data_IF_099955563900
#
_entry.id   IF_099955563900
#
_cell.length_a   1.000
_cell.length_b   1.000
_cell.length_c   1.000
_cell.angle_alpha   90.00
_cell.angle_beta   90.00
_cell.angle_gamma   90.00
#
_symmetry.space_group_name_H-M   'P 1'
#
loop_
_entity.id
_entity.type
_entity.pdbx_description
1 polymer ?
#
# COMPACT_ATOMS: atom_id res chain seq x y z
N UNK A 1 3.24 14.32 -14.95
CA UNK A 1 3.90 13.09 -14.30
C UNK A 1 4.00 13.14 -12.75
N UNK A 2 3.00 13.15 -11.47
CA UNK A 2 3.64 13.43 -10.62
C UNK A 2 4.22 11.90 -9.80
N UNK A 3 5.04 12.53 -8.82
CA UNK A 3 6.28 11.65 -8.12
C UNK A 3 5.85 10.64 -7.45
N UNK A 4 4.55 11.44 -6.45
CA UNK A 4 3.65 10.72 -5.99
C UNK A 4 2.26 10.83 -5.95
N UNK A 5 1.41 9.77 -6.14
CA UNK A 5 -0.48 10.14 -6.23
C UNK A 5 -0.84 9.29 -5.18
N UNK A 6 -1.97 9.48 -4.72
CA UNK A 6 -2.96 8.53 -3.86
C UNK A 6 -4.29 9.02 -4.53
N UNK A 7 -5.50 7.73 -3.82
CA UNK A 7 -6.81 8.05 -3.93
C UNK A 7 -6.99 7.40 -2.86
N UNK A 8 -8.35 7.65 -2.31
CA UNK A 8 -9.23 7.01 -1.26
C UNK A 8 -10.94 6.89 -1.55
N UNK A 9 -11.07 6.36 -1.44
CA UNK A 9 -12.44 5.39 -1.12
C UNK A 9 -13.22 4.94 -0.36
N UNK A 10 -14.27 5.99 0.38
CA UNK A 10 -14.82 5.15 1.12
C UNK A 10 -16.43 4.45 0.69
N UNK A 11 -16.53 3.64 1.44
CA UNK A 11 -17.55 2.96 0.73
C UNK A 11 -18.47 2.04 2.24
N UNK A 12 -20.14 2.25 1.96
CA UNK A 12 -20.85 1.22 2.58
C UNK A 12 -21.38 -0.07 2.12
N UNK A 13 -20.71 -1.08 2.38
CA UNK A 13 -21.76 -2.37 1.65
C UNK A 13 -23.47 -2.32 2.07
N UNK A 14 -23.52 -2.21 1.09
CA UNK A 14 -25.68 -2.34 1.54
C UNK A 14 -25.91 -3.36 1.68
N UNK A 15 -25.40 -4.45 2.17
CA UNK A 15 -26.02 -6.20 2.02
C UNK A 15 -25.43 -6.43 3.84
N UNK A 16 -24.06 -6.27 3.81
CA UNK A 16 -23.32 -6.16 5.37
C UNK A 16 -23.24 -5.61 6.29
N UNK A 17 -23.96 -4.14 5.51
CA UNK A 17 -23.39 -2.79 6.63
C UNK A 17 -22.19 -2.20 7.15
N UNK A 18 -20.88 -3.02 5.97
CA UNK A 18 -19.72 -2.45 6.80
C UNK A 18 -19.31 -1.73 5.99
N UNK A 19 -18.79 -0.40 7.02
CA UNK A 19 -18.06 0.69 6.63
C UNK A 19 -16.31 0.21 6.00
N UNK A 20 -16.02 0.37 5.13
CA UNK A 20 -14.93 0.29 3.97
C UNK A 20 -14.43 1.25 3.60
N UNK A 21 -12.92 1.54 3.50
CA UNK A 21 -12.03 2.55 3.10
C UNK A 21 -10.96 1.94 2.63
N UNK A 22 -10.41 2.14 1.71
CA UNK A 22 -9.26 1.88 0.77
C UNK A 22 -8.97 2.95 0.15
N UNK A 23 -7.70 3.43 0.95
CA UNK A 23 -6.53 3.66 -0.22
C UNK A 23 -5.49 3.25 -0.94
N UNK A 24 -5.21 4.15 -2.11
CA UNK A 24 -4.32 3.75 -2.99
C UNK A 24 -2.76 4.67 -3.48
N UNK A 25 -1.74 4.37 -2.73
CA UNK A 25 -0.69 4.93 -3.56
C UNK A 25 -0.19 4.56 -4.15
N UNK A 26 0.68 5.64 -5.39
CA UNK A 26 1.94 5.11 -5.58
C UNK A 26 2.82 5.67 -5.96
N UNK A 27 4.13 5.17 -5.96
CA UNK A 27 5.52 6.36 -5.36
C UNK A 27 6.01 6.18 -6.70
N UNK A 28 6.62 7.24 -7.37
CA UNK A 28 7.71 6.88 -8.15
C UNK A 28 8.54 6.93 -7.56
N UNK A 29 10.53 5.86 -7.48
CA UNK A 29 11.67 5.79 -7.13
C UNK A 29 12.25 6.46 -8.26
N UNK A 30 12.06 6.35 -9.83
CA UNK A 30 13.22 6.64 -10.34
C UNK A 30 11.77 6.39 -11.98
N UNK A 31 13.02 7.19 -13.02
CA UNK A 31 11.91 6.84 -14.40
C UNK A 31 11.26 5.55 -14.71
N UNK A 32 11.59 4.88 -14.25
CA UNK A 32 11.18 3.02 -14.68
C UNK A 32 10.62 2.36 -13.57
N UNK A 33 11.10 2.77 -12.35
CA UNK A 33 11.17 2.05 -10.80
C UNK A 33 10.09 2.82 -9.90
N UNK A 34 8.95 2.41 -8.89
CA UNK A 34 8.04 2.60 -8.44
C UNK A 34 7.64 1.35 -8.02
N UNK A 35 6.64 1.87 -6.47
CA UNK A 35 5.59 1.02 -6.02
C UNK A 35 4.36 1.23 -5.35
N UNK A 36 3.64 0.24 -5.24
CA UNK A 36 2.29 1.00 -4.71
C UNK A 36 1.66 0.59 -3.52
N UNK A 37 1.06 1.51 -2.50
CA UNK A 37 0.99 1.10 -1.09
C UNK A 37 -0.81 0.49 -1.35
N UNK A 38 -1.57 0.35 -0.62
CA UNK A 38 -2.85 -0.55 -0.71
C UNK A 38 -2.89 -0.62 1.11
N UNK A 39 -4.11 0.21 1.71
CA UNK A 39 -4.34 0.26 2.47
C UNK A 39 -5.90 0.10 2.99
N UNK A 40 -6.33 -1.09 3.73
CA UNK A 40 -7.68 -1.54 3.26
C UNK A 40 -8.22 -1.49 4.68
N UNK A 41 -9.29 -0.73 5.39
CA UNK A 41 -9.89 -0.80 6.50
C UNK A 41 -11.05 -1.23 6.41
N UNK A 42 -11.73 -2.07 7.05
CA UNK A 42 -13.17 -2.42 7.12
C UNK A 42 -13.80 -2.99 8.47
N UNK A 43 -14.89 -2.45 9.22
CA UNK A 43 -15.64 -2.65 10.39
C UNK A 43 -16.93 -2.85 10.10
N UNK A 44 -17.66 -4.01 10.71
CA UNK A 44 -18.95 -3.70 10.63
C UNK A 44 -19.54 -2.79 11.72
N UNK A 45 -20.81 -1.60 11.75
CA UNK A 45 -21.23 -0.89 12.61
C UNK A 45 -22.40 -1.37 13.23
N UNK A 46 -23.17 -2.31 12.69
CA UNK A 46 -24.48 -2.66 13.17
C UNK A 46 -24.17 -4.25 13.46
N UNK A 47 -24.48 -5.36 14.29
CA UNK A 47 -24.32 -6.55 14.19
C UNK A 47 -23.15 -6.90 14.64
N UNK A 48 -21.84 -6.36 14.89
CA UNK A 48 -20.68 -7.10 15.55
C UNK A 48 -19.44 -7.81 14.30
N UNK A 49 -18.63 -7.50 14.06
CA UNK A 49 -17.56 -8.10 12.97
C UNK A 49 -17.44 -9.59 13.04
N UNK A 50 -17.59 -10.57 12.61
CA UNK A 50 -17.27 -11.73 12.22
C UNK A 50 -15.82 -11.89 11.40
N UNK A 51 -15.37 -11.73 10.75
CA UNK A 51 -14.19 -11.45 9.74
C UNK A 51 -14.40 -10.68 8.44
N UNK A 52 -13.34 -10.32 7.84
CA UNK A 52 -13.02 -9.25 6.94
C UNK A 52 -11.98 -10.31 5.82
N UNK A 53 -12.12 -10.12 4.82
CA UNK A 53 -11.00 -10.82 3.68
C UNK A 53 -10.57 -9.46 2.96
N UNK A 54 -9.32 -9.97 2.85
CA UNK A 54 -8.55 -8.95 1.67
C UNK A 54 -8.43 -9.88 1.10
N UNK A 55 -8.52 -9.81 -0.38
CA UNK A 55 -8.01 -11.00 -1.93
C UNK A 55 -7.46 -10.19 -2.56
N UNK A 56 -6.01 -10.73 -3.13
CA UNK A 56 -5.53 -10.85 -4.27
C UNK A 56 -5.52 -11.56 -5.19
N UNK A 57 -5.85 -11.02 -6.52
CA UNK A 57 -5.35 -11.87 -7.72
C UNK A 57 -4.10 -11.58 -9.00
N UNK A 58 -3.70 -12.73 -8.99
CA UNK A 58 -2.67 -12.29 -9.96
C UNK A 58 -2.46 -13.31 -10.89
N UNK A 59 -1.96 -12.92 -11.66
CA UNK A 59 -1.44 -13.83 -13.64
C UNK A 59 -0.61 -14.40 -13.31
N UNK A 60 -0.03 -15.66 -13.12
CA UNK A 60 1.18 -15.77 -13.39
C UNK A 60 0.90 -17.46 -13.04
N UNK A 61 2.31 -18.14 -13.50
CA UNK A 61 2.59 -20.10 -13.40
C UNK A 61 2.92 -20.06 -11.95
N UNK A 62 3.98 -19.10 -10.85
CA UNK A 62 4.34 -19.66 -9.56
C UNK A 62 4.06 -18.36 -8.60
N UNK A 63 3.35 -18.80 -7.55
CA UNK A 63 3.40 -17.91 -6.13
C UNK A 63 4.30 -18.43 -5.14
N UNK A 64 5.22 -17.31 -4.63
CA UNK A 64 5.90 -17.84 -3.66
C UNK A 64 5.22 -17.38 -2.25
N UNK A 65 5.36 -17.81 -1.07
CA UNK A 65 4.77 -17.29 -0.11
C UNK A 65 5.69 -17.19 1.45
N UNK A 66 5.98 -16.71 2.13
CA UNK A 66 7.18 -16.39 3.21
C UNK A 66 6.83 -15.64 3.93
N UNK A 67 7.14 -15.38 5.03
CA UNK A 67 7.19 -14.64 6.30
C UNK A 67 8.48 -13.23 5.62
N UNK A 68 8.09 -12.24 5.90
CA UNK A 68 8.41 -11.01 5.57
C UNK A 68 10.53 -11.62 6.09
N UNK A 69 10.83 -12.28 6.69
CA UNK A 69 12.13 -12.35 6.99
C UNK A 69 12.56 -13.61 6.28
N UNK A 70 12.20 -14.40 5.58
CA UNK A 70 12.38 -15.29 4.67
C UNK A 70 11.84 -16.66 4.89
N UNK A 71 11.79 -17.22 6.46
CA UNK A 71 10.93 -18.00 7.10
C UNK A 71 9.80 -18.72 6.43
N UNK A 72 9.55 -19.83 6.91
CA UNK A 72 8.01 -20.86 6.25
C UNK A 72 7.04 -20.43 7.28
N UNK A 73 5.80 -20.18 6.46
CA UNK A 73 5.02 -19.74 7.05
C UNK A 73 4.36 -21.21 7.90
N UNK A 74 4.17 -22.22 7.23
CA UNK A 74 4.01 -23.46 7.81
C UNK A 74 2.55 -23.73 7.17
N UNK A 75 2.32 -23.39 5.91
CA UNK A 75 1.25 -23.42 5.25
C UNK A 75 0.68 -25.10 5.05
N UNK A 76 -0.92 -25.45 5.72
CA UNK A 76 -1.23 -26.64 5.75
C UNK A 76 -2.69 -26.27 4.67
N UNK A 77 -3.00 -27.95 4.04
CA UNK A 77 -4.38 -27.75 3.34
C UNK A 77 -5.78 -27.30 3.95
N UNK A 78 -6.53 -26.70 3.72
CA UNK A 78 -7.67 -26.33 4.08
C UNK A 78 -8.81 -26.06 3.28
N UNK A 79 -10.12 -26.50 4.58
CA UNK A 79 -11.12 -26.32 3.66
C UNK A 79 -11.69 -25.05 4.13
N UNK A 80 -11.46 -24.27 4.85
CA UNK A 80 -11.76 -22.62 4.97
C UNK A 80 -11.76 -22.02 3.35
N UNK A 81 -12.22 -20.60 3.66
CA UNK A 81 -12.75 -19.79 2.15
C UNK A 81 -13.48 -20.84 1.25
N UNK A 82 -14.69 -21.01 1.99
CA UNK A 82 -15.63 -21.57 1.38
C UNK A 82 -16.79 -20.89 1.17
N UNK A 83 -18.02 -21.41 0.18
CA UNK A 83 -19.09 -20.97 0.85
C UNK A 83 -19.92 -20.72 1.95
N UNK A 84 -20.05 -19.43 2.20
CA UNK A 84 -21.12 -19.24 3.39
C UNK A 84 -21.91 -18.48 3.75
N UNK A 85 -22.79 -18.57 2.57
CA UNK A 85 -23.80 -17.96 2.23
C UNK A 85 -24.39 -17.37 1.12
N UNK A 86 -25.26 -16.69 0.40
CA UNK A 86 -26.02 -16.06 -0.88
C UNK A 86 -24.79 -15.35 -1.38
N UNK A 87 -23.91 -14.50 -0.80
CA UNK A 87 -23.31 -13.50 -1.15
C UNK A 87 -21.67 -13.84 -1.25
N UNK A 88 -21.64 -15.01 -0.92
CA UNK A 88 -20.04 -15.31 -0.68
C UNK A 88 -19.95 -17.28 -1.89
N UNK A 89 -20.96 -17.13 -2.76
CA UNK A 89 -21.01 -18.28 -3.24
C UNK A 89 -19.89 -18.34 -4.07
N UNK A 90 -18.88 -17.18 -4.60
CA UNK A 90 -17.78 -17.14 -5.22
C UNK A 90 -16.80 -18.11 -4.43
N UNK A 91 -16.67 -17.83 -3.16
CA UNK A 91 -15.98 -18.78 -2.79
C UNK A 91 -15.78 -20.49 -2.90
N UNK A 92 -16.78 -20.97 -3.65
CA UNK A 92 -16.51 -22.09 -3.84
C UNK A 92 -15.79 -22.32 -5.06
N UNK A 93 -15.56 -21.62 -5.75
CA UNK A 93 -14.87 -21.58 -6.81
C UNK A 93 -13.16 -21.38 -6.74
N UNK A 94 -12.87 -21.26 -5.65
CA UNK A 94 -11.48 -21.38 -5.19
C UNK A 94 -11.37 -22.89 -4.65
N UNK A 95 -10.02 -22.92 -4.95
CA UNK A 95 -9.38 -24.61 -4.68
C UNK A 95 -7.70 -24.65 -4.19
N UNK A 96 -7.61 -25.45 -4.06
CA UNK A 96 -5.94 -25.77 -4.04
C UNK A 96 -5.61 -24.96 -2.88
N UNK A 97 -6.40 -24.93 -1.98
CA UNK A 97 -6.41 -23.84 -0.80
C UNK A 97 -5.54 -24.55 0.37
N UNK A 98 -4.55 -23.43 0.84
CA UNK A 98 -3.73 -23.39 1.90
C UNK A 98 -3.85 -22.89 2.91
N UNK A 99 -3.34 -23.09 3.81
CA UNK A 99 -3.50 -21.52 5.65
C UNK A 99 -2.67 -21.80 6.43
N UNK A 100 -1.91 -20.70 6.64
CA UNK A 100 -1.50 -20.55 8.06
C UNK A 100 -2.40 -19.13 8.98
N UNK A 101 -1.17 -19.58 10.20
CA UNK A 101 -1.98 -18.58 10.96
C UNK A 101 -0.40 -17.49 11.54
N UNK A 102 -0.67 -16.46 11.73
CA UNK A 102 0.61 -15.52 11.55
C UNK A 102 0.53 -14.13 12.24
N UNK A 103 1.21 -13.72 13.03
CA UNK A 103 1.82 -12.64 13.41
C UNK A 103 2.59 -11.62 12.82
N UNK A 104 3.25 -12.27 11.81
CA UNK A 104 4.81 -12.18 10.97
C UNK A 104 4.36 -11.27 9.97
N UNK A 105 4.83 -10.26 9.54
CA UNK A 105 4.42 -9.88 8.02
C UNK A 105 4.95 -10.58 6.88
N UNK A 106 4.30 -10.92 5.85
CA UNK A 106 4.27 -11.66 4.53
C UNK A 106 5.30 -11.31 3.95
N UNK A 107 5.32 -11.79 2.96
CA UNK A 107 6.19 -11.66 1.42
C UNK A 107 5.65 -12.65 0.41
N UNK A 108 5.08 -12.38 -0.71
CA UNK A 108 4.74 -12.71 -1.49
C UNK A 108 5.21 -12.42 -3.00
N UNK A 109 5.07 -13.34 -3.39
CA UNK A 109 6.07 -13.47 -5.26
C UNK A 109 5.12 -13.76 -6.12
N UNK A 110 4.63 -13.30 -7.19
CA UNK A 110 3.87 -13.95 -8.49
C UNK A 110 4.37 -13.90 -9.77
N UNK A 111 4.74 -14.91 -10.11
CA UNK A 111 5.74 -14.54 -11.33
C UNK A 111 4.71 -15.30 -12.78
N UNK A 112 4.96 -14.97 -13.51
CA UNK A 112 4.81 -14.98 -14.75
C UNK A 112 5.28 -15.12 -15.63
N UNK A 113 6.32 -16.46 -16.18
CA UNK A 113 6.69 -16.99 -16.90
C UNK A 113 6.42 -16.29 -18.77
N UNK A 114 7.45 -15.68 -18.92
CA UNK A 114 6.90 -15.26 -20.60
C UNK A 114 7.99 -16.06 -21.62
N UNK A 115 7.27 -16.35 -22.49
CA UNK A 115 8.36 -16.94 -23.67
C UNK A 115 8.74 -15.51 -24.32
N UNK A 116 10.10 -15.94 -24.84
CA UNK A 116 10.85 -15.05 -25.41
C UNK A 116 11.68 -13.76 -24.67
N UNK A 117 11.06 -13.56 -23.16
CA UNK A 117 10.67 -12.13 -22.83
C UNK A 117 11.41 -12.67 -20.86
N UNK A 118 11.66 -11.25 -20.14
CA UNK A 118 11.85 -11.63 -19.09
C UNK A 118 11.05 -11.65 -18.47
N UNK A 119 10.74 -12.74 -17.18
CA UNK A 119 9.48 -13.00 -16.20
C UNK A 119 9.41 -11.78 -15.74
N UNK A 120 8.22 -11.68 -15.55
CA UNK A 120 7.84 -10.79 -14.51
C UNK A 120 7.42 -10.91 -13.20
N UNK A 121 7.93 -10.30 -12.09
CA UNK A 121 7.54 -11.06 -11.07
C UNK A 121 6.63 -9.83 -10.15
N UNK A 122 5.46 -9.81 -9.83
CA UNK A 122 4.90 -9.16 -9.09
C UNK A 122 5.07 -9.25 -7.72
N UNK A 123 5.67 -8.23 -6.68
CA UNK A 123 5.96 -8.73 -5.37
C UNK A 123 4.86 -7.82 -4.59
N UNK A 124 4.92 -8.43 -3.11
CA UNK A 124 3.78 -8.14 -2.29
C UNK A 124 4.47 -8.29 -0.46
N UNK A 125 3.83 -7.54 -0.02
CA UNK A 125 4.56 -7.11 1.52
C UNK A 125 3.47 -7.16 2.61
N UNK A 126 3.03 -7.89 2.97
CA UNK A 126 1.49 -7.27 3.90
C UNK A 126 2.07 -7.40 5.22
N UNK A 127 1.54 -6.57 5.90
CA UNK A 127 1.74 -6.06 7.22
C UNK A 127 1.16 -7.52 8.09
N UNK A 128 2.19 -8.09 8.97
CA UNK A 128 1.58 -9.16 10.01
C UNK A 128 0.13 -8.55 11.11
N UNK A 129 -0.48 -9.45 11.74
CA UNK A 129 -1.08 -8.61 12.71
C UNK A 129 -1.83 -9.94 13.45
N UNK A 130 -2.04 -10.01 14.90
CA UNK A 130 -2.12 -11.38 15.65
C UNK A 130 -3.18 -11.58 15.29
N UNK A 131 -3.17 -13.22 14.99
CA UNK A 131 -4.15 -13.94 14.69
C UNK A 131 -4.94 -14.09 12.86
N UNK A 132 -4.23 -13.62 12.35
CA UNK A 132 -3.98 -13.28 10.57
C UNK A 132 -4.18 -14.22 10.22
N UNK A 133 -5.10 -14.96 9.21
CA UNK A 133 -5.19 -15.82 8.45
C UNK A 133 -4.24 -15.49 7.17
N UNK A 134 -3.57 -16.07 6.63
CA UNK A 134 -2.99 -15.68 5.47
C UNK A 134 -3.05 -17.36 4.45
N UNK A 135 -3.76 -17.20 3.32
CA UNK A 135 -4.27 -18.39 2.53
C UNK A 135 -3.44 -17.87 0.55
N UNK A 136 -2.67 -18.91 0.51
CA UNK A 136 -2.55 -19.17 -0.94
C UNK A 136 -3.65 -20.36 -1.26
N UNK A 137 -4.03 -20.14 -2.59
CA UNK A 137 -5.39 -20.49 -3.26
C UNK A 137 -5.10 -20.47 -4.73
N UNK A 138 -5.95 -21.28 -5.20
CA UNK A 138 -6.30 -20.93 -7.01
C UNK A 138 -7.65 -20.88 -7.32
N UNK A 139 -7.84 -19.50 -8.45
CA UNK A 139 -9.34 -19.63 -8.58
C UNK A 139 -9.47 -19.47 -10.24
N UNK A 140 -10.66 -19.90 -10.60
CA UNK A 140 -10.52 -20.30 -11.94
C UNK A 140 -9.94 -18.99 -13.01
N UNK A 141 -9.50 -19.64 -14.06
CA UNK A 141 -8.30 -18.41 -14.94
C UNK A 141 -9.45 -17.67 -15.35
N UNK A 142 -9.08 -16.70 -16.17
CA UNK A 142 -9.37 -15.86 -16.11
C UNK A 142 -10.44 -15.31 -17.58
N UNK A 143 -11.70 -15.69 -17.78
CA UNK A 143 -12.09 -15.83 -19.13
C UNK A 143 -11.78 -14.46 -20.18
N UNK A 144 -11.53 -13.26 -19.52
CA UNK A 144 -10.70 -11.96 -20.15
C UNK A 144 -9.81 -12.14 -21.23
N UNK A 145 -8.91 -13.17 -20.63
CA UNK A 145 -7.15 -13.49 -21.31
C UNK A 145 -7.38 -14.25 -22.33
N UNK A 146 -8.57 -15.17 -22.41
CA UNK A 146 -8.76 -15.98 -23.69
C UNK A 146 -9.32 -15.42 -25.07
N UNK A 147 -9.98 -14.09 -25.05
CA UNK A 147 -10.36 -13.08 -25.82
C UNK A 147 -9.22 -12.26 -26.19
N UNK A 148 -7.93 -12.01 -25.78
CA UNK A 148 -6.83 -11.61 -25.93
C UNK A 148 -5.59 -12.07 -27.09
N UNK A 149 -5.93 -11.30 -28.40
CA UNK A 149 -5.11 -12.25 -29.24
C UNK A 149 -3.71 -12.18 -29.30
N UNK A 150 -2.89 -13.23 -29.98
CA UNK A 150 -1.69 -13.53 -29.41
C UNK A 150 -1.03 -13.78 -27.89
N UNK A 151 -2.12 -13.83 -26.91
CA UNK A 151 -1.75 -14.26 -25.71
C UNK A 151 -0.84 -15.64 -25.44
N UNK A 152 0.14 -15.92 -24.82
CA UNK A 152 0.49 -17.07 -24.72
C UNK A 152 -0.28 -17.96 -24.23
N UNK A 153 -0.90 -18.98 -24.58
CA UNK A 153 -1.32 -20.33 -24.12
C UNK A 153 -0.65 -20.63 -22.47
N UNK A 154 0.57 -19.97 -22.54
CA UNK A 154 1.38 -20.91 -20.81
C UNK A 154 0.62 -19.51 -19.76
N UNK A 155 -0.14 -19.03 -20.43
CA UNK A 155 -0.89 -17.19 -19.63
C UNK A 155 -1.62 -17.76 -19.86
N UNK A 156 -2.68 -17.72 -20.91
CA UNK A 156 -4.31 -17.99 -20.99
C UNK A 156 -4.95 -18.34 -19.71
N UNK A 157 -4.35 -19.70 -20.20
CA UNK A 157 -4.91 -21.29 -19.53
C UNK A 157 -4.51 -21.54 -18.12
N UNK A 158 -3.44 -20.89 -17.30
CA UNK A 158 -3.33 -20.69 -16.40
C UNK A 158 -4.55 -20.42 -15.12
N UNK A 159 -4.84 -21.63 -13.92
CA UNK A 159 -5.85 -20.80 -12.87
C UNK A 159 -5.05 -19.37 -12.52
N UNK A 160 -5.82 -18.23 -11.93
CA UNK A 160 -5.79 -17.32 -11.08
C UNK A 160 -4.91 -17.36 -9.82
N UNK A 161 -3.88 -17.24 -9.95
CA UNK A 161 -2.84 -16.82 -8.32
C UNK A 161 -3.90 -16.12 -7.48
N UNK A 162 -3.87 -17.16 -6.36
CA UNK A 162 -5.01 -15.94 -5.39
C UNK A 162 -4.78 -15.93 -3.51
N UNK A 163 -3.82 -14.84 -3.07
CA UNK A 163 -3.33 -14.65 -2.03
C UNK A 163 -4.74 -14.15 -1.24
N UNK A 164 -4.84 -14.42 0.01
CA UNK A 164 -5.93 -14.03 0.62
C UNK A 164 -5.15 -13.88 2.25
N UNK A 165 -5.71 -12.68 2.88
CA UNK A 165 -5.76 -12.26 3.96
C UNK A 165 -7.12 -12.20 4.47
N UNK A 166 -6.85 -12.69 6.01
CA UNK A 166 -8.32 -12.66 6.61
C UNK A 166 -8.17 -11.71 8.20
N UNK A 167 -8.86 -11.53 8.12
CA UNK A 167 -8.73 -10.89 9.90
C UNK A 167 -10.08 -11.37 10.35
N UNK A 168 -9.55 -11.91 11.69
CA UNK A 168 -11.23 -12.18 12.40
C UNK A 168 -11.56 -10.80 13.34
N UNK A 169 -12.66 -10.51 13.51
CA UNK A 169 -13.16 -9.29 14.41
C UNK A 169 -13.16 -7.90 13.18
N UNK A 170 -12.83 -7.01 14.02
CA UNK A 170 -13.01 -5.68 12.72
C UNK A 170 -11.74 -5.21 12.25
N UNK A 171 -11.31 -5.00 11.38
CA UNK A 171 -10.05 -4.92 10.21
C UNK A 171 -10.32 -3.06 10.05
N UNK A 172 -10.51 -2.23 10.67
CA UNK A 172 -10.59 -0.70 11.06
C UNK A 172 -9.48 -0.35 11.64
N UNK A 173 -8.94 -0.68 12.95
CA UNK A 173 -7.86 -0.56 13.62
C UNK A 173 -6.42 -1.69 13.23
N UNK A 174 -6.75 -2.27 12.67
CA UNK A 174 -6.20 -3.35 12.69
C UNK A 174 -6.13 -3.87 10.71
N UNK A 175 -6.28 -2.58 9.76
CA UNK A 175 -5.88 -2.28 8.61
C UNK A 175 -5.50 -3.87 7.65
N UNK A 176 -5.61 -4.03 6.48
CA UNK A 176 -4.57 -4.82 5.63
C UNK A 176 -3.91 -3.51 5.25
N UNK A 177 -2.85 -3.58 5.44
CA UNK A 177 -1.84 -3.09 4.64
C UNK A 177 -0.60 -3.67 3.73
N UNK A 178 -0.85 -3.30 2.38
CA UNK A 178 -0.19 -3.77 1.70
C UNK A 178 0.85 -2.90 0.76
N UNK A 179 2.06 -3.21 0.53
CA UNK A 179 2.87 -2.67 -0.76
C UNK A 179 3.06 -3.54 -1.54
N UNK A 180 3.22 -3.00 -2.77
CA UNK A 180 3.47 -3.83 -3.85
C UNK A 180 4.62 -3.37 -5.16
N UNK A 181 5.21 -4.35 -5.70
CA UNK A 181 6.31 -3.47 -6.60
C UNK A 181 5.91 -4.69 -7.92
N UNK A 182 5.94 -4.26 -9.49
CA UNK A 182 6.46 -5.80 -9.94
C UNK A 182 8.05 -4.83 -10.14
N UNK A 183 8.58 -6.41 -10.97
CA UNK A 183 9.72 -5.98 -11.31
C UNK A 183 9.88 -6.91 -12.13
N UNK A 184 11.35 -7.34 -12.84
CA UNK A 184 11.37 -8.23 -14.01
C UNK A 184 13.31 -8.44 -13.87
N UNK A 185 14.34 -8.74 -14.57
CA UNK A 185 15.83 -9.33 -14.52
C UNK A 185 16.33 -8.20 -14.75
N UNK A 186 15.71 -7.16 -15.79
CA UNK A 186 16.27 -6.08 -16.41
C UNK A 186 16.20 -4.32 -15.46
N UNK A 187 14.83 -4.69 -14.70
CA UNK A 187 14.40 -3.63 -13.84
C UNK A 187 13.68 -4.57 -12.75
N UNK A 188 14.96 -5.02 -12.20
CA UNK A 188 15.27 -5.61 -10.68
C UNK A 188 13.96 -4.51 -9.35
N UNK A 189 14.14 -5.08 -8.34
CA UNK A 189 13.35 -4.51 -7.45
C UNK A 189 13.89 -3.18 -6.99
N UNK A 190 13.30 -2.47 -6.64
CA UNK A 190 14.01 -1.11 -6.22
C UNK A 190 13.78 -1.16 -4.31
N UNK A 191 12.99 -2.00 -3.90
CA UNK A 191 12.71 -2.12 -2.98
C UNK A 191 13.62 -3.50 -2.07
N UNK A 192 14.36 -2.66 -0.44
CA UNK A 192 15.14 -3.48 -0.12
C UNK A 192 14.85 -4.61 1.36
N UNK A 193 14.11 -3.48 1.51
CA UNK A 193 12.63 -3.97 2.72
C UNK A 193 11.20 -3.18 3.05
N UNK A 194 10.50 -3.34 3.42
CA UNK A 194 9.23 -3.48 4.03
C UNK A 194 9.23 -3.61 5.45
N UNK A 195 8.73 -2.14 5.91
CA UNK A 195 8.07 -2.61 7.73
C UNK A 195 7.24 -1.65 8.20
N UNK A 196 6.42 -2.34 9.02
CA UNK A 196 5.53 -1.57 9.92
C UNK A 196 5.63 -1.37 10.62
N UNK A 197 6.26 0.17 10.57
CA UNK A 197 6.69 1.06 12.21
C UNK A 197 5.40 1.00 13.14
N UNK A 198 5.04 1.52 14.34
CA UNK A 198 3.93 2.13 15.06
C UNK A 198 3.61 3.26 15.51
N UNK A 199 2.48 4.05 14.48
CA UNK A 199 2.42 5.73 14.61
C UNK A 199 1.78 5.47 16.29
N UNK A 200 2.71 6.63 16.61
CA UNK A 200 2.18 7.13 17.97
C UNK A 200 1.02 8.27 17.41
N UNK A 201 0.27 8.73 18.67
CA UNK A 201 -0.55 9.43 18.46
C UNK A 201 -1.52 9.48 20.13
N UNK A 202 -2.22 10.66 20.09
CA UNK A 202 -2.77 10.89 21.26
C UNK A 202 -4.63 10.28 20.78
N UNK A 203 -4.75 10.74 19.62
CA UNK A 203 -6.56 10.16 19.39
C UNK A 203 -6.44 8.57 18.99
N UNK A 204 -7.60 8.56 19.51
CA UNK A 204 -7.88 6.91 19.06
C UNK A 204 -8.79 6.85 17.63
N UNK A 205 -7.99 5.93 16.46
CA UNK A 205 -8.37 5.77 15.31
C UNK A 205 -7.35 4.64 14.64
N UNK A 206 -7.60 4.19 13.14
CA UNK A 206 -6.83 4.00 12.58
C UNK A 206 -5.03 4.57 12.05
N UNK A 207 -4.07 4.00 12.86
CA UNK A 207 -3.41 5.04 12.08
C UNK A 207 -2.37 4.00 11.73
N UNK A 208 -1.43 4.02 10.39
CA UNK A 208 -0.69 2.93 9.48
C UNK A 208 0.53 3.69 9.50
N UNK A 209 1.51 3.01 9.99
CA UNK A 209 2.80 3.48 9.33
C UNK A 209 3.75 2.01 8.40
N UNK A 210 4.37 2.84 7.73
CA UNK A 210 5.04 1.96 6.02
C UNK A 210 6.30 3.07 6.35
N UNK A 211 7.71 2.06 6.58
CA UNK A 211 8.66 2.13 6.31
C UNK A 211 9.01 1.10 5.11
N UNK A 212 9.48 2.11 4.34
CA UNK A 212 10.16 1.03 2.43
C UNK A 212 11.81 1.64 2.43
N UNK A 213 12.25 0.91 2.84
CA UNK A 213 13.65 0.68 2.65
C UNK A 213 14.15 0.49 0.64
N UNK A 214 14.75 1.62 0.19
CA UNK A 214 15.00 1.33 -1.18
C UNK A 214 16.89 0.73 -1.16
N UNK A 215 16.66 0.25 -2.06
CA UNK A 215 18.04 -0.43 -2.68
C UNK A 215 19.17 0.89 -3.14
N UNK A 216 18.62 2.44 -3.49
CA UNK A 216 19.83 3.09 -3.50
C UNK A 216 20.04 3.80 -2.18
N UNK A 217 19.45 3.27 -1.13
CA UNK A 217 20.12 3.99 0.36
C UNK A 217 18.94 4.80 0.91
N UNK A 218 17.87 5.61 -0.39
CA UNK A 218 16.86 5.72 0.57
C UNK A 218 15.82 5.30 1.35
N UNK A 219 14.98 6.11 2.04
CA UNK A 219 13.77 5.52 2.80
C UNK A 219 13.14 6.51 2.88
N UNK A 220 11.81 5.62 2.64
CA UNK A 220 10.38 6.26 2.77
C UNK A 220 9.24 5.76 3.93
N UNK A 221 9.73 6.83 4.63
CA UNK A 221 8.10 7.03 5.94
C UNK A 221 7.06 7.42 5.31
N UNK A 222 5.89 6.60 5.84
CA UNK A 222 4.66 6.68 4.90
C UNK A 222 3.34 6.48 6.16
N UNK A 223 2.24 7.54 5.96
CA UNK A 223 1.48 7.49 7.30
C UNK A 223 0.48 7.45 6.63
N UNK A 224 -0.64 6.91 7.62
CA UNK A 224 -2.10 6.92 7.01
C UNK A 224 -2.66 7.20 8.48
N UNK A 225 -3.74 7.54 8.26
CA UNK A 225 -5.00 8.06 9.24
C UNK A 225 -5.69 8.20 8.79
N UNK A 226 -7.07 7.28 9.51
CA UNK A 226 -8.77 7.62 9.15
C UNK A 226 -8.95 9.02 9.11
N UNK A 227 -8.76 9.37 10.28
CA UNK A 227 -9.21 10.96 10.43
C UNK A 227 -7.92 12.00 10.04
N UNK A 228 -7.99 13.01 8.70
CA UNK A 228 -6.77 14.14 9.09
C UNK A 228 -6.75 14.84 9.90
N UNK A 229 -7.68 15.25 10.76
CA UNK A 229 -7.27 15.81 12.05
C UNK A 229 -6.62 15.60 12.71
N UNK A 230 -6.70 14.19 13.29
CA UNK A 230 -5.51 13.21 14.06
C UNK A 230 -3.90 13.80 13.67
N UNK A 231 -3.98 13.97 15.29
CA UNK A 231 -1.95 14.21 14.99
C UNK A 231 -1.21 13.16 14.94
N UNK A 232 -0.49 12.53 13.92
CA UNK A 232 0.41 11.50 14.13
C UNK A 232 1.89 11.23 14.04
N UNK A 233 2.71 10.60 14.88
CA UNK A 233 3.68 10.60 14.66
C UNK A 233 4.44 9.43 14.18
N UNK A 234 5.29 9.38 13.51
CA UNK A 234 5.96 8.04 12.89
C UNK A 234 7.37 8.70 12.84
N UNK A 235 8.42 7.96 13.33
CA UNK A 235 9.80 8.55 13.29
C UNK A 235 9.80 10.01 13.64
N UNK A 236 10.37 10.62 12.37
CA UNK A 236 10.72 12.17 12.31
C UNK A 236 9.58 12.67 11.66
N UNK A 237 8.93 11.75 10.87
CA UNK A 237 7.54 12.54 10.62
C UNK A 237 6.29 12.35 10.85
N UNK A 238 5.66 14.15 11.17
CA UNK A 238 4.35 14.11 12.01
C UNK A 238 3.97 15.11 11.06
N UNK A 239 2.81 14.62 11.24
CA UNK A 239 1.56 15.15 9.97
C UNK A 239 -0.46 15.24 10.71
N UNK A 240 -0.69 16.10 10.69
CA UNK A 240 -2.31 16.32 10.52
C UNK A 240 -2.86 15.81 9.16
N UNK A 241 -3.03 14.32 8.80
CA UNK A 241 -3.42 14.12 7.22
C UNK A 241 -3.72 12.94 7.00
N UNK A 242 -4.76 12.15 5.61
CA UNK A 242 -5.30 11.06 5.93
C UNK A 242 -4.12 10.51 4.98
N UNK A 243 -3.13 11.13 4.48
CA UNK A 243 -2.13 10.30 4.20
C UNK A 243 -0.83 11.75 4.06
N UNK A 244 0.40 10.85 4.20
CA UNK A 244 1.33 11.80 4.14
C UNK A 244 2.68 11.13 4.11
N UNK A 245 3.79 11.67 3.32
CA UNK A 245 4.85 10.57 3.13
C UNK A 245 6.03 11.81 2.90
N UNK A 246 7.46 11.00 3.63
CA UNK A 246 8.75 12.14 3.80
C UNK A 246 9.80 11.01 3.18
N UNK A 247 10.26 11.12 1.87
CA UNK A 247 11.50 10.31 1.37
C UNK A 247 12.59 11.47 2.15
N UNK A 248 13.77 10.67 2.55
CA UNK A 248 15.04 10.66 2.82
C UNK A 248 16.00 9.82 2.08
N UNK A 249 17.01 10.51 2.47
CA UNK A 249 18.16 10.00 1.94
C UNK A 249 19.15 9.54 2.82
N UNK A 250 20.10 8.76 2.65
CA UNK A 250 21.03 7.68 3.28
C UNK A 250 21.38 8.26 4.94
N UNK A 251 21.73 9.24 4.17
CA UNK A 251 22.26 10.29 5.25
C UNK A 251 21.11 11.01 6.42
N UNK A 252 19.90 10.74 6.08
CA UNK A 252 19.03 11.48 6.27
C UNK A 252 18.53 12.97 5.76
N UNK A 253 19.01 13.12 5.11
CA UNK A 253 18.29 14.89 4.71
C UNK A 253 17.10 14.14 3.87
N UNK A 254 16.14 15.18 4.00
CA UNK A 254 14.67 15.55 3.61
C UNK A 254 15.03 15.60 2.02
N UNK A 255 14.54 14.50 1.40
CA UNK A 255 14.49 14.44 -0.39
C UNK A 255 12.78 15.17 -0.84
N UNK A 256 11.86 14.64 -0.46
CA UNK A 256 10.60 14.59 -0.85
C UNK A 256 9.37 14.71 0.40
N UNK A 257 8.42 15.43 0.57
CA UNK A 257 7.41 15.08 1.31
C UNK A 257 6.50 15.28 0.72
N UNK A 258 5.22 14.71 0.84
CA UNK A 258 4.20 14.86 0.43
C UNK A 258 2.76 15.06 1.54
N UNK A 259 1.85 16.09 1.20
CA UNK A 259 0.43 16.27 2.52
C UNK A 259 0.11 15.63 1.46
N UNK A 260 -1.01 14.63 2.28
CA UNK A 260 -2.33 14.41 1.60
C UNK A 260 -3.32 14.70 2.06
N UNK A 261 -4.87 15.13 1.64
CA UNK A 261 -5.32 15.64 2.38
C UNK A 261 -5.26 16.07 3.88
N UNK A 262 -4.80 17.02 3.90
CA UNK A 262 -3.93 17.07 5.32
C UNK A 262 -3.95 18.83 5.81
N UNK A 263 -3.62 19.18 6.96
CA UNK A 263 -3.49 20.88 7.33
C UNK A 263 -1.50 21.03 7.88
N UNK A 264 -1.33 19.98 8.34
CA UNK A 264 0.22 19.75 8.97
C UNK A 264 0.96 18.16 8.12
N UNK A 265 2.17 18.81 8.27
CA UNK A 265 2.98 17.69 8.03
C UNK A 265 4.69 18.69 8.24
N UNK A 266 5.33 17.76 9.13
CA UNK A 266 6.66 17.86 9.72
C UNK A 266 7.47 16.38 9.57
N UNK A 267 8.78 17.12 8.66
CA UNK A 267 9.82 16.09 8.65
C UNK A 267 11.29 17.25 8.76
N UNK A 268 11.93 16.18 8.75
CA UNK A 268 13.57 17.16 9.37
C UNK A 268 14.24 18.15 8.42
N UNK A 269 13.85 19.08 8.83
CA UNK A 269 14.22 20.52 8.55
C UNK A 269 13.06 21.02 7.27
N UNK A 270 12.24 20.11 7.22
CA UNK A 270 11.07 21.12 5.95
C UNK A 270 9.80 20.83 7.19
N UNK A 271 8.97 21.91 6.79
CA UNK A 271 7.64 22.10 6.99
C UNK A 271 6.36 22.55 6.14
N UNK A 272 5.00 21.73 6.38
CA UNK A 272 4.15 22.26 5.17
C UNK A 272 3.13 22.78 6.61
N UNK A 273 1.84 23.89 6.58
CA UNK A 273 0.99 24.33 6.99
C UNK A 273 -0.12 24.90 5.90
N UNK A 274 -1.05 24.25 5.65
CA UNK A 274 -2.44 24.96 5.11
C UNK A 274 -3.74 25.17 5.89
N UNK A 275 -4.66 25.95 5.87
CA UNK A 275 -5.39 26.55 6.11
C UNK A 275 -6.97 25.47 6.71
N UNK A 276 -6.73 24.74 5.20
CA UNK A 276 -7.93 23.66 5.14
C UNK A 276 -6.92 22.49 4.71
N UNK A 277 -7.93 21.02 4.73
CA UNK A 277 -6.99 19.95 4.00
C UNK A 277 -6.44 20.32 2.63
N UNK A 278 -5.44 19.88 1.96
CA UNK A 278 -4.99 20.31 1.64
C UNK A 278 -3.77 18.71 0.21
N UNK A 279 -3.63 18.75 -0.55
CA UNK A 279 -2.45 18.30 -0.90
C UNK A 279 -1.53 18.84 -1.14
N UNK A 280 -0.16 18.89 -1.10
CA UNK A 280 1.12 19.66 -0.79
C UNK A 280 2.47 18.45 -1.11
N UNK A 281 3.11 18.90 -2.24
CA UNK A 281 4.35 17.96 -2.78
C UNK A 281 4.98 18.88 -2.25
N UNK A 282 6.74 18.77 -2.17
CA UNK A 282 7.89 19.36 -2.11
C UNK A 282 8.88 18.62 -2.68
N UNK A 283 9.48 18.67 -3.42
CA UNK A 283 10.37 17.55 -4.14
C UNK A 283 12.15 18.60 -4.42
N UNK A 284 13.07 18.17 -4.21
CA UNK A 284 14.86 17.95 -4.29
C UNK A 284 14.86 18.10 -5.89
N UNK A 285 14.60 18.77 -6.82
CA UNK A 285 15.09 18.18 -7.93
C UNK A 285 16.41 19.04 -8.40
N UNK A 286 17.33 18.60 -8.62
CA UNK A 286 19.05 19.40 -9.03
C UNK A 286 19.17 20.02 -8.16
N UNK A 287 18.65 19.47 -6.89
CA UNK A 287 19.27 21.11 -6.07
C UNK A 287 18.34 22.10 -5.39
N UNK A 288 17.41 22.21 -6.47
CA UNK A 288 16.19 23.18 -6.11
C UNK A 288 15.39 22.40 -5.48
N UNK A 289 14.66 23.01 -3.94
CA UNK A 289 13.29 22.61 -4.23
C UNK A 289 12.08 23.12 -5.43
N UNK A 290 11.26 21.98 -5.27
CA UNK A 290 10.17 22.07 -6.32
C UNK A 290 8.69 21.91 -5.71
N UNK A 291 7.82 22.52 -5.91
CA UNK A 291 6.77 22.09 -5.04
C UNK A 291 5.65 21.77 -6.48
N UNK A 292 4.26 21.22 -5.71
CA UNK A 292 3.24 21.42 -6.39
C UNK A 292 1.64 21.84 -4.84
N UNK A 293 0.86 22.64 -5.00
CA UNK A 293 -0.14 22.35 -4.33
C UNK A 293 -1.53 22.74 -4.40
N UNK A 294 -2.52 22.02 -4.34
CA UNK A 294 -3.92 22.30 -4.39
C UNK A 294 -4.45 23.29 -3.64
N UNK A 295 -3.63 23.79 -2.62
CA UNK A 295 -4.40 25.09 -2.01
C UNK A 295 -3.34 26.44 -1.40
N UNK A 296 -3.41 27.21 -0.73
CA UNK A 296 -2.21 27.82 -0.68
C UNK A 296 -1.62 27.49 0.77
N UNK A 297 -0.64 27.65 0.88
CA UNK A 297 -0.21 26.92 1.65
C UNK A 297 1.16 27.40 2.12
N UNK A 298 1.64 27.41 3.72
CA UNK A 298 2.84 28.12 4.39
C UNK A 298 4.00 26.93 4.58
N UNK A 299 4.89 27.00 4.24
CA UNK A 299 5.95 26.06 3.79
C UNK A 299 7.49 26.64 4.43
N UNK A 300 8.46 25.78 5.68
CA UNK A 300 9.47 26.01 5.89
C UNK A 300 10.56 24.58 5.59
N UNK A 301 11.16 25.39 4.54
CA UNK A 301 12.67 25.01 4.34
C UNK A 301 14.37 24.84 4.66
N UNK A 302 14.77 24.16 6.05
CA UNK A 302 15.91 24.82 6.56
C UNK A 302 15.48 26.16 7.59
N UNK A 303 15.68 27.32 7.42
CA UNK A 303 16.11 28.14 7.84
C UNK A 303 14.82 29.21 6.85
N UNK A 304 14.70 29.08 5.89
CA UNK A 304 13.41 30.18 5.03
C UNK A 304 12.06 29.62 4.99
N UNK A 305 11.13 30.82 5.09
CA UNK A 305 9.98 30.15 4.77
C UNK A 305 9.24 30.55 3.58
N UNK A 306 8.48 30.23 3.02
CA UNK A 306 7.31 30.72 1.69
C UNK A 306 5.82 30.50 2.10
N UNK A 307 5.46 31.55 1.37
CA UNK A 307 4.16 31.82 0.98
C UNK A 307 3.55 31.10 -0.15
N UNK A 308 2.88 30.39 -0.59
CA UNK A 308 3.20 29.13 -1.76
C UNK A 308 1.36 29.59 -1.89
N UNK A 309 1.38 29.98 -3.67
CA UNK A 309 0.39 29.75 -4.34
C UNK A 309 -0.35 28.68 -4.61
N UNK A 310 -1.63 28.06 -4.73
CA UNK A 310 -2.01 26.99 -5.53
C UNK A 310 -1.63 26.56 -6.66
N UNK A 311 -0.84 25.55 -7.28
CA UNK A 311 -0.40 24.99 -8.65
C UNK A 311 -0.41 23.63 -8.87
N UNK A 312 -1.16 23.18 -9.98
CA UNK A 312 -1.04 22.16 -10.38
C UNK A 312 0.57 21.05 -10.89
N UNK A 313 1.32 22.60 -11.35
CA UNK A 313 2.53 22.56 -12.21
C UNK A 313 3.36 22.32 -11.08
N UNK A 314 4.75 21.69 -11.83
CA UNK A 314 5.64 22.19 -10.31
C UNK A 314 6.47 23.25 -10.57
N UNK A 315 6.70 24.13 -9.65
CA UNK A 315 7.49 25.39 -9.60
C UNK A 315 8.14 25.27 -8.46
N UNK A 316 9.30 26.34 -8.54
CA UNK A 316 10.47 26.53 -8.04
C UNK A 316 10.12 26.89 -6.86
N UNK A 317 10.49 26.74 -5.69
CA UNK A 317 10.41 27.40 -4.62
C UNK A 317 11.22 28.74 -4.57
N UNK A 318 10.41 29.52 -4.47
CA UNK A 318 11.14 31.20 -5.02
C UNK A 318 10.67 32.08 -3.75
#
# INVERSE_FOLDING_TARGET
>A
YQPISYSEVCFREPETFADQTRLNGIVNVGDSAGYYIDIFRSRKVEGGDKMHDYFYHNLGQQMTLTAADGSELGLQPTQELAFAGAHLYAYSYIYNKKRAVTSKDVKAGFTIQMPDKDDITMNLWMKGEEGREIFSALSPMTEGLSRIKNMPYSIKDQPTLTFVARQKGEAWNRPFVAVYEPSTVKEPSCIASVDYPQVKSEQQGSHVGIRVALTNGNVDWILSSDENAHHCKLEKLQARAGYALCRQSEKGETLQTFLGNGTQLEADGVSIRTDAPADVLLLKQDGKWMYTATAPCRVVVGKKKYTLSATRELHPLS
#
